data_IF_456572386717
#
_entry.id   IF_456572386717
#
_cell.length_a   1.000
_cell.length_b   1.000
_cell.length_c   1.000
_cell.angle_alpha   90.00
_cell.angle_beta   90.00
_cell.angle_gamma   90.00
#
_symmetry.space_group_name_H-M   'P 1'
#
loop_
_entity.id
_entity.type
_entity.pdbx_description
1 polymer ?
#
# COMPACT_ATOMS: atom_id res chain seq x y z
N UNK A 1 -28.55 14.86 -20.73
CA UNK A 1 -28.02 16.32 -21.12
C UNK A 1 -26.63 15.93 -21.20
N UNK A 2 -25.97 15.84 -21.92
CA UNK A 2 -24.75 15.63 -21.98
C UNK A 2 -23.82 16.76 -21.33
N UNK A 3 -22.90 16.76 -20.72
CA UNK A 3 -22.10 17.79 -20.12
C UNK A 3 -21.24 18.28 -21.09
N UNK A 4 -20.75 19.79 -20.87
CA UNK A 4 -20.06 20.48 -21.66
C UNK A 4 -18.65 19.82 -21.39
N UNK A 5 -17.78 19.68 -22.84
CA UNK A 5 -16.23 19.21 -22.33
C UNK A 5 -15.69 20.36 -22.29
N UNK A 6 -14.33 20.25 -21.35
CA UNK A 6 -13.71 18.24 -20.97
C UNK A 6 -14.27 18.49 -20.09
N UNK A 7 -14.64 16.62 -19.55
CA UNK A 7 -15.05 16.36 -18.50
C UNK A 7 -15.00 14.89 -18.30
N UNK A 8 -14.45 14.39 -16.91
CA UNK A 8 -14.72 12.88 -17.09
C UNK A 8 -16.00 12.21 -17.15
N UNK A 9 -16.00 10.87 -17.48
CA UNK A 9 -16.67 10.37 -17.01
C UNK A 9 -16.58 8.86 -16.57
N UNK A 10 -17.02 8.01 -15.67
CA UNK A 10 -17.20 7.12 -15.27
C UNK A 10 -18.42 6.35 -15.34
N UNK A 11 -17.92 5.30 -15.79
CA UNK A 11 -19.23 3.65 -15.72
C UNK A 11 -18.68 2.73 -14.45
N UNK A 12 -19.70 3.46 -13.86
CA UNK A 12 -19.75 2.85 -12.68
C UNK A 12 -20.79 1.18 -12.26
N UNK A 13 -21.35 1.31 -13.52
CA UNK A 13 -21.79 -0.15 -13.42
C UNK A 13 -20.41 -0.94 -13.83
N UNK A 14 -19.73 -0.72 -15.10
CA UNK A 14 -18.37 -1.69 -14.79
C UNK A 14 -17.59 -1.59 -13.96
N UNK A 15 -17.52 -0.64 -13.40
CA UNK A 15 -16.51 -0.37 -11.64
C UNK A 15 -17.18 -1.75 -10.69
N UNK A 16 -18.13 -1.47 -10.41
CA UNK A 16 -19.14 -2.40 -9.94
C UNK A 16 -18.85 -3.84 -9.96
N UNK A 17 -18.94 -4.14 -11.38
CA UNK A 17 -18.60 -5.17 -12.02
C UNK A 17 -17.43 -6.31 -11.87
N UNK A 18 -16.58 -4.85 -11.64
CA UNK A 18 -15.35 -5.30 -11.83
C UNK A 18 -15.02 -6.04 -10.02
N UNK A 19 -15.46 -4.90 -9.37
CA UNK A 19 -15.40 -5.14 -7.82
C UNK A 19 -16.01 -6.19 -7.26
N UNK A 20 -16.90 -6.96 -7.81
CA UNK A 20 -17.87 -8.16 -7.92
C UNK A 20 -17.23 -9.38 -7.94
N UNK A 21 -16.65 -9.28 -9.63
CA UNK A 21 -16.01 -10.27 -10.16
C UNK A 21 -14.18 -10.46 -8.62
N UNK A 22 -13.47 -9.50 -8.60
CA UNK A 22 -12.52 -9.49 -7.62
C UNK A 22 -12.88 -10.18 -6.06
N UNK A 23 -14.41 -9.89 -5.61
CA UNK A 23 -15.14 -10.61 -4.23
C UNK A 23 -14.94 -11.73 -4.54
N UNK A 24 -15.96 -12.41 -6.00
CA UNK A 24 -16.36 -13.88 -6.04
C UNK A 24 -14.51 -14.88 -6.09
N UNK A 25 -14.01 -14.15 -6.80
CA UNK A 25 -12.66 -14.81 -6.46
C UNK A 25 -11.47 -14.71 -5.32
N UNK A 26 -11.85 -14.02 -4.75
CA UNK A 26 -10.98 -13.85 -3.36
C UNK A 26 -11.90 -14.63 -2.29
N UNK A 27 -13.17 -14.64 -3.03
CA UNK A 27 -14.14 -15.34 -1.19
C UNK A 27 -13.59 -16.54 -0.77
N UNK A 28 -13.48 -18.11 -1.54
CA UNK A 28 -12.32 -18.86 -1.16
C UNK A 28 -11.19 -18.41 -0.30
N UNK A 29 -10.48 -17.93 -0.37
CA UNK A 29 -9.51 -17.23 0.61
C UNK A 29 -9.53 -16.53 2.23
N UNK A 30 -10.08 -16.67 3.07
CA UNK A 30 -10.31 -15.83 3.84
C UNK A 30 -9.10 -14.81 4.25
N UNK A 31 -7.73 -15.34 4.15
CA UNK A 31 -6.73 -14.85 4.51
C UNK A 31 -6.58 -13.56 3.18
N UNK A 32 -7.30 -13.92 2.21
CA UNK A 32 -6.39 -12.69 1.60
C UNK A 32 -7.19 -11.61 1.15
N UNK A 33 -6.53 -10.48 1.28
CA UNK A 33 -7.15 -9.27 1.45
C UNK A 33 -6.87 -8.35 -0.06
N UNK A 34 -7.42 -7.34 -0.53
CA UNK A 34 -7.30 -6.80 -1.81
C UNK A 34 -7.14 -5.33 -1.12
N UNK A 35 -6.04 -4.70 -1.69
CA UNK A 35 -6.36 -3.28 -1.37
C UNK A 35 -6.43 -2.29 -2.68
N UNK A 36 -6.94 -1.24 -2.45
CA UNK A 36 -7.20 -0.59 -3.68
C UNK A 36 -5.84 0.67 -3.51
N UNK A 37 -5.21 0.93 -4.73
CA UNK A 37 -4.17 1.96 -4.78
C UNK A 37 -4.74 3.21 -5.03
N UNK A 38 -4.52 3.97 -4.03
CA UNK A 38 -5.53 5.36 -3.99
C UNK A 38 -4.50 6.44 -5.27
N UNK A 39 -3.75 6.02 -5.41
CA UNK A 39 -2.76 7.18 -6.38
C UNK A 39 -2.94 6.66 -8.20
N UNK A 40 -3.84 5.72 -8.20
CA UNK A 40 -4.86 5.40 -9.50
C UNK A 40 -5.87 6.39 -9.65
N UNK A 41 -6.93 6.71 -8.66
CA UNK A 41 -8.26 7.97 -9.10
C UNK A 41 -8.62 7.79 -7.43
N UNK A 42 -8.47 8.88 -6.55
CA UNK A 42 -8.61 9.39 -5.16
C UNK A 42 -10.13 10.03 -5.57
N UNK A 43 -11.07 10.02 -6.01
CA UNK A 43 -12.33 10.86 -6.47
C UNK A 43 -12.99 10.16 -5.74
N UNK A 44 -13.68 10.71 -4.58
CA UNK A 44 -14.73 10.22 -3.67
C UNK A 44 -15.93 9.59 -3.63
N UNK A 45 -16.60 9.81 -4.77
CA UNK A 45 -17.63 8.52 -4.78
C UNK A 45 -17.09 7.40 -5.31
N UNK A 46 -16.11 7.48 -6.03
CA UNK A 46 -15.32 6.06 -6.55
C UNK A 46 -14.72 5.24 -5.52
N UNK A 47 -14.21 6.01 -4.60
CA UNK A 47 -13.49 5.80 -3.24
C UNK A 47 -14.87 4.97 -2.09
N UNK A 48 -15.85 5.80 -2.15
CA UNK A 48 -16.95 4.94 -1.82
C UNK A 48 -17.37 3.80 -2.22
N UNK A 49 -17.76 3.79 -3.59
CA UNK A 49 -17.77 2.52 -4.19
C UNK A 49 -17.25 1.04 -4.02
N UNK A 50 -15.69 1.26 -3.93
CA UNK A 50 -14.23 0.61 -3.73
C UNK A 50 -14.30 0.27 -1.94
N UNK A 51 -14.20 1.15 -1.67
CA UNK A 51 -14.69 0.77 -0.20
C UNK A 51 -16.00 0.01 0.21
N UNK A 52 -17.41 0.32 -0.06
CA UNK A 52 -18.50 -0.60 -0.11
C UNK A 52 -18.07 -1.75 -0.42
N UNK A 53 -17.68 -2.02 -1.52
CA UNK A 53 -17.15 -3.55 -2.22
C UNK A 53 -16.04 -3.96 -0.78
N UNK A 54 -15.98 -3.79 0.29
CA UNK A 54 -14.92 -4.30 1.17
C UNK A 54 -13.06 -4.48 0.93
N UNK A 55 -12.77 -3.67 -0.15
CA UNK A 55 -11.39 -3.09 -0.31
C UNK A 55 -10.87 -2.79 0.29
N UNK A 56 -9.56 -2.59 1.02
CA UNK A 56 -8.65 -2.05 1.82
C UNK A 56 -8.17 -1.09 1.12
N UNK A 57 -7.29 0.44 1.43
CA UNK A 57 -6.70 1.49 0.53
C UNK A 57 -5.08 0.99 0.87
N UNK A 58 -4.71 0.94 -0.40
CA UNK A 58 -3.05 0.84 -0.38
C UNK A 58 -2.67 2.69 -0.76
N UNK A 59 -2.03 3.27 0.46
CA UNK A 59 -1.39 4.86 0.51
C UNK A 59 -0.23 5.30 0.62
N UNK A 60 0.36 6.47 -0.65
CA UNK A 60 1.52 6.32 -0.47
C UNK A 60 2.01 8.11 0.09
N UNK A 61 0.98 8.63 0.35
CA UNK A 61 1.22 9.99 1.31
C UNK A 61 0.02 10.26 2.55
N UNK A 62 0.31 10.77 3.41
CA UNK A 62 -0.35 11.25 4.48
C UNK A 62 -1.82 11.72 3.97
N UNK A 63 -1.76 12.63 2.83
CA UNK A 63 -3.34 12.76 2.22
C UNK A 63 -4.07 12.16 1.76
N UNK A 64 -3.35 10.71 1.16
CA UNK A 64 -3.91 10.03 0.81
C UNK A 64 -4.56 8.80 1.99
N UNK A 65 -4.01 8.41 3.24
CA UNK A 65 -3.96 8.15 4.37
C UNK A 65 -5.88 9.26 4.60
N UNK A 66 -5.58 10.14 5.02
CA UNK A 66 -6.90 11.13 5.63
C UNK A 66 -8.05 10.56 4.12
N UNK A 67 -7.71 10.75 2.96
CA UNK A 67 -8.87 10.60 2.19
C UNK A 67 -9.58 9.25 2.27
N UNK A 68 -8.20 8.21 2.27
CA UNK A 68 -9.23 6.78 2.50
C UNK A 68 -9.50 6.70 3.57
N UNK A 69 -9.48 7.35 5.30
CA UNK A 69 -9.96 7.52 6.47
C UNK A 69 -11.84 8.45 5.85
N UNK A 70 -11.38 9.45 5.39
CA UNK A 70 -12.80 10.56 4.90
C UNK A 70 -14.25 9.39 4.19
N UNK A 71 -13.19 8.88 2.88
CA UNK A 71 -14.17 7.90 2.33
C UNK A 71 -14.73 6.90 3.39
N UNK A 72 -14.54 6.30 4.54
CA UNK A 72 -15.01 5.22 5.29
C UNK A 72 -14.30 3.88 5.09
N UNK A 73 -12.90 4.31 4.64
CA UNK A 73 -12.20 3.19 5.00
C UNK A 73 -12.26 2.76 6.08
N UNK A 74 -12.10 1.61 6.55
CA UNK A 74 -12.07 0.83 7.89
C UNK A 74 -10.19 1.13 8.32
N UNK A 75 -9.63 1.69 9.17
CA UNK A 75 -8.28 1.76 9.20
C UNK A 75 -7.92 0.46 9.58
N UNK A 76 -7.87 -0.42 9.60
CA UNK A 76 -7.38 -1.89 10.11
C UNK A 76 -7.28 -2.16 8.68
N UNK A 77 -7.65 -1.38 7.43
CA UNK A 77 -7.39 -2.36 5.60
C UNK A 77 -7.11 -1.33 5.30
N UNK A 78 -6.30 -0.05 6.08
CA UNK A 78 -5.44 0.95 5.09
C UNK A 78 -4.01 0.41 5.06
N UNK A 79 -3.17 0.28 4.32
CA UNK A 79 -1.99 0.22 4.32
C UNK A 79 -0.83 1.83 3.56
N UNK A 80 0.33 2.06 4.15
CA UNK A 80 1.13 2.92 3.61
C UNK A 80 2.38 3.01 3.50
N UNK A 81 2.38 2.87 1.97
CA UNK A 81 4.01 3.03 1.91
C UNK A 81 4.80 4.40 1.03
N UNK A 82 5.88 4.13 0.49
CA UNK A 82 6.74 5.07 -0.07
C UNK A 82 7.82 5.60 0.93
N UNK A 83 8.52 6.36 0.22
CA UNK A 83 10.13 6.09 0.52
C UNK A 83 10.36 7.92 1.05
N UNK A 84 9.21 8.57 1.35
CA UNK A 84 9.78 10.00 1.69
C UNK A 84 8.39 10.28 2.93
N UNK A 85 7.76 9.44 4.00
CA UNK A 85 6.93 9.64 5.09
C UNK A 85 7.68 10.55 5.95
N UNK A 86 7.10 11.84 5.90
CA UNK A 86 7.55 13.17 7.12
C UNK A 86 6.90 12.34 8.53
N UNK A 87 7.31 13.06 9.09
CA UNK A 87 6.52 13.18 10.58
C UNK A 87 5.06 13.42 11.28
N UNK A 88 4.69 14.14 10.71
CA UNK A 88 3.53 14.63 10.42
C UNK A 88 2.60 13.22 9.66
N UNK A 89 2.64 12.84 8.40
CA UNK A 89 2.17 11.46 7.96
C UNK A 89 2.18 10.58 8.92
N UNK A 90 3.74 10.11 9.29
CA UNK A 90 3.05 9.05 10.00
C UNK A 90 2.51 9.16 11.13
N UNK A 91 2.50 10.57 11.82
CA UNK A 91 1.50 10.77 13.16
C UNK A 91 0.16 11.04 12.76
N UNK A 92 -0.08 11.41 11.75
CA UNK A 92 -1.77 11.08 11.19
C UNK A 92 -1.60 9.23 10.99
N UNK A 93 -1.01 8.69 10.63
CA UNK A 93 -1.17 7.19 10.25
C UNK A 93 -1.57 6.56 11.41
N UNK A 94 -0.45 6.66 13.12
CA UNK A 94 -0.67 6.36 13.99
C UNK A 94 -1.84 6.58 14.61
N UNK A 95 -2.12 8.21 14.35
CA UNK A 95 -3.86 8.50 15.53
C UNK A 95 -4.81 7.65 14.65
N UNK A 96 -4.61 7.64 13.33
CA UNK A 96 -6.12 6.60 12.65
C UNK A 96 -5.90 5.39 12.42
N UNK A 97 -4.25 4.67 13.44
CA UNK A 97 -4.15 2.81 13.71
C UNK A 97 -4.68 2.41 12.82
N UNK A 98 -3.91 2.86 11.82
CA UNK A 98 -4.07 2.00 10.21
C UNK A 98 -3.14 0.65 10.11
N UNK A 99 -3.40 -0.33 9.56
CA UNK A 99 -3.06 -1.91 9.42
C UNK A 99 -1.44 -1.55 9.44
N UNK A 100 -0.59 -1.04 8.45
CA UNK A 100 0.29 -0.92 8.49
C UNK A 100 0.56 -0.05 7.93
N UNK A 101 2.46 -0.09 8.25
CA UNK A 101 3.53 1.07 7.19
C UNK A 101 4.31 0.02 6.89
N UNK A 102 4.32 -0.14 5.37
CA UNK A 102 5.41 -0.57 4.26
C UNK A 102 6.54 0.30 4.35
N UNK A 103 7.34 -0.10 5.09
CA UNK A 103 8.93 0.71 5.39
C UNK A 103 9.88 -0.17 4.50
N UNK A 104 10.46 1.57 4.25
CA UNK A 104 11.61 0.98 2.65
C UNK A 104 13.16 0.89 3.17
N UNK A 105 13.41 1.72 4.86
CA UNK A 105 14.64 1.75 5.03
C UNK A 105 15.00 1.51 6.79
N UNK A 106 15.78 1.45 7.22
CA UNK A 106 16.36 1.23 8.59
C UNK A 106 15.83 2.95 9.00
N UNK A 107 16.17 3.68 8.48
CA UNK A 107 15.85 5.18 9.10
C UNK A 107 14.53 5.47 9.19
N UNK A 108 13.62 5.07 8.31
CA UNK A 108 12.78 5.37 8.24
C UNK A 108 11.61 4.30 9.55
N UNK A 109 12.16 3.08 9.89
CA UNK A 109 11.86 2.18 10.59
C UNK A 109 12.05 3.00 12.59
N UNK A 110 13.08 3.37 12.32
CA UNK A 110 13.87 3.52 13.36
C UNK A 110 12.92 4.89 13.56
N UNK A 111 12.54 5.59 12.69
CA UNK A 111 11.99 7.47 13.05
C UNK A 111 10.40 7.32 13.55
N UNK A 112 9.61 6.14 12.67
CA UNK A 112 8.38 5.40 13.16
C UNK A 112 8.43 4.83 14.38
N UNK A 113 9.76 4.05 15.07
CA UNK A 113 9.53 3.46 16.44
C UNK A 113 9.29 4.79 16.93
N UNK A 114 10.40 5.77 17.39
CA UNK A 114 10.73 6.94 17.93
C UNK A 114 9.39 7.81 17.83
N UNK A 115 8.44 7.84 16.52
CA UNK A 115 7.60 8.74 17.03
C UNK A 115 6.09 7.64 17.52
N UNK A 116 6.12 6.61 16.94
CA UNK A 116 4.94 5.50 17.84
C UNK A 116 5.60 5.54 19.53
N UNK A 117 6.78 5.59 20.37
CA UNK A 117 7.09 6.07 21.42
C UNK A 117 6.54 7.39 22.12
N UNK A 118 6.41 8.35 21.22
CA UNK A 118 6.49 10.01 21.75
C UNK A 118 4.44 9.41 22.35
N UNK A 119 4.17 8.52 21.12
CA UNK A 119 2.14 8.52 21.06
C UNK A 119 1.83 8.14 21.93
N UNK A 120 2.67 7.00 22.67
CA UNK A 120 2.30 5.60 23.74
C UNK A 120 1.70 4.87 22.72
N UNK A 121 2.10 3.90 21.48
CA UNK A 121 1.60 3.59 20.28
C UNK A 121 2.21 2.64 19.99
N UNK A 122 2.21 1.35 19.51
CA UNK A 122 2.51 0.72 18.67
C UNK A 122 2.28 0.58 17.03
N UNK A 123 3.55 0.65 16.48
CA UNK A 123 2.89 0.70 14.85
C UNK A 123 3.59 -0.54 14.19
N UNK A 124 2.41 -0.94 13.64
CA UNK A 124 1.91 -1.83 13.18
C UNK A 124 3.30 -2.05 11.64
N UNK A 125 4.08 -2.28 11.16
CA UNK A 125 5.06 -2.35 10.17
C UNK A 125 5.40 -3.64 9.17
N UNK A 126 5.11 -3.54 8.20
CA UNK A 126 5.93 -4.50 6.63
C UNK A 126 7.12 -3.72 6.33
N UNK A 127 8.09 -4.76 6.24
CA UNK A 127 9.46 -4.50 5.31
C UNK A 127 9.58 -4.37 3.74
N UNK A 128 9.28 -3.51 3.36
CA UNK A 128 9.45 -4.01 1.75
C UNK A 128 11.12 -4.28 1.64
N UNK A 129 11.01 -5.28 0.96
CA UNK A 129 12.28 -6.06 0.41
C UNK A 129 12.10 -5.94 -1.51
N UNK A 130 13.42 -5.36 -1.76
CA UNK A 130 13.38 -5.58 -3.42
C UNK A 130 14.43 -6.90 -3.31
N UNK A 131 13.46 -7.31 -3.81
CA UNK A 131 13.85 -9.19 -4.41
C UNK A 131 14.98 -9.11 -5.54
N UNK A 132 14.99 -7.91 -6.13
CA UNK A 132 16.25 -8.54 -6.94
C UNK A 132 15.77 -9.04 -8.15
N UNK A 133 14.94 -9.05 -8.28
CA UNK A 133 14.01 -9.55 -9.55
C UNK A 133 13.73 -8.90 -10.70
N UNK A 134 14.20 -9.23 -12.09
CA UNK A 134 13.55 -8.56 -13.22
C UNK A 134 12.21 -8.67 -13.55
N UNK A 135 11.31 -7.71 -13.48
CA UNK A 135 10.10 -8.34 -13.72
C UNK A 135 9.76 -7.77 -15.23
N UNK A 136 9.35 -8.99 -16.11
CA UNK A 136 9.33 -8.69 -17.69
C UNK A 136 8.30 -7.56 -17.52
N UNK A 137 8.18 -6.14 -17.81
CA UNK A 137 7.31 -4.77 -17.98
C UNK A 137 7.15 -4.41 -19.42
N UNK A 138 6.90 -4.12 -20.19
CA UNK A 138 6.89 -2.94 -21.92
C UNK A 138 8.04 -2.30 -21.73
N UNK A 139 8.68 -2.63 -22.65
CA UNK A 139 9.88 -2.19 -23.40
C UNK A 139 10.04 -0.48 -23.43
N UNK A 140 8.65 0.21 -23.39
CA UNK A 140 8.68 1.42 -23.33
C UNK A 140 8.70 1.82 -21.49
N UNK A 141 8.30 1.21 -20.89
CA UNK A 141 8.22 1.99 -19.26
C UNK A 141 9.46 1.71 -18.70
N UNK A 142 10.59 2.29 -18.46
CA UNK A 142 12.06 1.95 -17.88
C UNK A 142 11.96 2.26 -16.44
N UNK A 143 10.98 1.79 -15.79
CA UNK A 143 10.56 2.36 -14.41
C UNK A 143 11.20 0.99 -13.64
N UNK A 144 11.27 -0.06 -14.20
CA UNK A 144 11.54 -1.30 -13.87
C UNK A 144 13.65 -1.19 -13.07
N UNK A 145 14.15 -0.41 -13.76
CA UNK A 145 15.55 0.13 -13.46
C UNK A 145 15.19 1.22 -11.78
N UNK A 146 14.10 1.73 -11.94
CA UNK A 146 13.99 3.17 -11.17
C UNK A 146 13.39 2.04 -9.66
N UNK A 147 12.32 1.55 -10.54
CA UNK A 147 11.38 0.88 -8.72
C UNK A 147 12.84 -0.12 -8.08
N UNK A 148 13.67 -0.61 -8.96
CA UNK A 148 14.69 -1.62 -8.56
C UNK A 148 15.62 -0.46 -7.08
N UNK A 149 15.44 0.82 -6.93
CA UNK A 149 16.17 1.64 -6.18
C UNK A 149 15.34 1.80 -4.76
N UNK A 150 14.13 1.06 -4.41
CA UNK A 150 13.23 1.19 -3.71
C UNK A 150 13.41 0.02 -2.37
N UNK A 151 13.16 0.20 -1.15
CA UNK A 151 13.26 -0.99 -0.40
C UNK A 151 14.47 -1.32 0.20
N UNK A 152 14.66 -2.46 1.42
CA UNK A 152 15.80 -2.79 1.75
C UNK A 152 16.64 -4.32 0.89
N UNK A 153 17.70 -4.04 0.68
CA UNK A 153 18.11 -5.49 -0.08
C UNK A 153 18.01 -6.56 0.28
N UNK A 154 17.51 -7.03 -0.34
CA UNK A 154 17.80 -8.74 -0.07
C UNK A 154 18.81 -9.28 0.72
N UNK A 155 19.75 -9.32 0.41
CA UNK A 155 21.04 -9.48 1.59
C UNK A 155 21.20 -9.08 2.73
N UNK A 156 19.91 -7.97 3.10
CA UNK A 156 19.80 -7.43 4.74
C UNK A 156 18.52 -7.75 5.29
N UNK A 157 17.36 -8.45 4.79
CA UNK A 157 16.71 -8.56 5.01
C UNK A 157 16.37 -9.09 6.30
N UNK A 158 16.90 -10.86 6.85
CA UNK A 158 17.28 -10.92 8.04
C UNK A 158 17.49 -10.29 8.85
N UNK A 159 18.69 -9.00 9.17
CA UNK A 159 19.01 -8.59 9.46
C UNK A 159 17.72 -7.83 10.33
N UNK A 160 17.26 -6.97 9.40
CA UNK A 160 16.44 -5.89 9.06
C UNK A 160 15.11 -6.17 10.37
N UNK A 161 14.86 -7.26 9.67
CA UNK A 161 13.69 -8.53 10.55
C UNK A 161 13.90 -8.57 11.96
N UNK A 162 14.75 -9.21 12.23
CA UNK A 162 15.28 -9.26 13.94
C UNK A 162 15.57 -7.59 14.12
N UNK A 163 16.27 -6.29 13.97
CA UNK A 163 15.97 -4.89 14.06
C UNK A 163 14.44 -4.73 14.74
N UNK A 164 13.28 -5.07 13.49
CA UNK A 164 11.91 -4.90 13.57
C UNK A 164 11.50 -5.13 14.82
N UNK A 165 11.86 -6.71 14.96
CA UNK A 165 11.59 -7.23 16.03
C UNK A 165 11.78 -6.91 17.38
N UNK A 166 13.13 -6.23 17.65
CA UNK A 166 13.76 -5.75 19.24
C UNK A 166 13.37 -4.44 19.21
N UNK A 167 12.76 -3.38 18.48
CA UNK A 167 12.32 -2.09 19.19
C UNK A 167 10.68 -2.36 19.42
N UNK A 168 10.94 -1.75 20.82
CA UNK A 168 9.57 -1.68 21.75
C UNK A 168 8.23 -0.83 21.58
N UNK A 169 8.62 -0.15 20.02
CA UNK A 169 6.97 0.35 19.61
C UNK A 169 7.00 -0.10 18.54
N UNK A 170 7.34 -1.10 17.52
CA UNK A 170 7.02 -1.75 16.71
C UNK A 170 6.10 -3.23 16.25
N UNK A 171 5.30 -2.84 15.81
CA UNK A 171 4.71 -4.95 15.55
C UNK A 171 5.18 -4.94 14.40
N UNK A 172 6.28 -6.11 13.83
CA UNK A 172 6.37 -6.56 12.58
C UNK A 172 5.36 -7.81 12.07
N UNK A 173 4.29 -7.51 11.10
CA UNK A 173 3.55 -7.83 10.77
C UNK A 173 4.14 -8.98 9.44
N UNK A 174 5.02 -8.27 8.49
CA UNK A 174 5.38 -9.46 7.48
C UNK A 174 6.21 -8.82 6.45
N UNK A 175 6.42 -8.99 5.18
CA UNK A 175 6.94 -8.27 3.65
C UNK A 175 6.37 -8.04 3.28
N UNK A 176 6.51 -7.19 2.08
CA UNK A 176 6.07 -6.19 1.28
C UNK A 176 7.15 -6.70 -0.07
N UNK A 177 6.91 -6.78 -1.04
CA UNK A 177 7.40 -6.60 -2.24
C UNK A 177 6.41 -5.69 -3.08
N UNK A 178 7.45 -5.32 -4.14
CA UNK A 178 6.73 -4.48 -5.05
C UNK A 178 8.04 -4.94 -6.30
N UNK A 179 6.93 -5.79 -7.16
CA UNK A 179 7.88 -6.07 -8.40
C UNK A 179 7.87 -5.12 -9.82
N UNK A 180 6.99 -4.30 -9.77
CA UNK A 180 6.42 -3.20 -11.10
C UNK A 180 5.50 -2.90 -11.01
N UNK A 181 4.71 -2.15 -12.01
CA UNK A 181 3.35 -1.40 -12.48
C UNK A 181 2.89 -2.34 -13.36
N UNK A 182 1.59 -2.11 -14.06
CA UNK A 182 1.21 -2.90 -14.98
C UNK A 182 1.40 -4.55 -15.31
N UNK A 183 1.85 -5.38 -14.67
CA UNK A 183 2.47 -6.35 -14.45
C UNK A 183 1.20 -7.21 -15.32
N UNK A 184 0.98 -7.87 -16.03
CA UNK A 184 0.13 -9.00 -16.86
C UNK A 184 0.78 -10.33 -16.85
N UNK A 185 1.91 -10.66 -16.95
CA UNK A 185 2.44 -12.22 -16.48
C UNK A 185 2.88 -12.81 -15.23
N UNK A 186 1.52 -13.62 -15.22
CA UNK A 186 1.01 -14.07 -13.85
C UNK A 186 2.84 -14.62 -13.19
N UNK A 187 3.77 -15.12 -14.25
CA UNK A 187 5.11 -15.52 -14.16
C UNK A 187 5.88 -14.79 -13.21
N UNK A 188 5.98 -13.73 -13.27
CA UNK A 188 6.92 -12.70 -12.87
C UNK A 188 6.22 -12.86 -11.18
N UNK A 189 4.90 -13.18 -10.65
CA UNK A 189 4.95 -12.98 -9.33
C UNK A 189 5.34 -14.97 -8.92
N UNK A 190 5.25 -15.58 -9.43
CA UNK A 190 5.47 -17.05 -9.31
C UNK A 190 7.39 -17.03 -8.88
N UNK A 191 7.91 -16.18 -9.53
CA UNK A 191 9.43 -15.79 -9.63
C UNK A 191 9.86 -15.06 -8.71
N UNK A 192 9.12 -14.11 -8.13
CA UNK A 192 9.29 -13.70 -6.66
C UNK A 192 8.86 -14.86 -5.35
#
# INVERSE_FOLDING_TARGET
MIPQTPFYYYDTALLRATLDAIAQEIAPYPNFHVHYAMKANANPRLLEIIQQAGLGADCVSGGEVQKAIDAGFPADKIVYAGVGKSDWEILTALHHNIFCFNVESIPELEVINCLAAREGKIARVCLRINPDVEAHTHTHIITGMAENKFGIALKDMLQVVQLAQQLPNISFEGLHFHIGSQITNMQDFVAL
#
